data_IF_830661043216
#
_entry.id   IF_830661043216
#
_cell.length_a   1.000
_cell.length_b   1.000
_cell.length_c   1.000
_cell.angle_alpha   90.00
_cell.angle_beta   90.00
_cell.angle_gamma   90.00
#
_symmetry.space_group_name_H-M   'P 1'
#
loop_
_entity.id
_entity.type
_entity.pdbx_description
1 polymer ?
#
# COMPACT_ATOMS: atom_id res chain seq x y z
N UNK A 1 -12.54 38.18 16.95
CA UNK A 1 -11.65 37.24 17.46
C UNK A 1 -11.83 35.85 16.84
N UNK A 2 -11.56 35.41 15.20
CA UNK A 2 -11.62 34.45 15.42
C UNK A 2 -11.19 33.61 16.22
N UNK A 3 -11.80 32.23 17.07
CA UNK A 3 -11.15 31.39 17.89
C UNK A 3 -9.93 30.83 17.10
N UNK A 4 -8.68 30.62 16.99
CA UNK A 4 -8.19 29.24 16.17
C UNK A 4 -8.65 28.30 16.59
N UNK A 5 -8.76 27.56 15.46
CA UNK A 5 -9.19 26.62 15.65
C UNK A 5 -8.47 25.29 16.15
N UNK A 6 -8.95 24.89 17.75
CA UNK A 6 -7.70 23.99 18.34
C UNK A 6 -7.54 22.47 18.17
N UNK A 7 -9.10 22.06 16.78
CA UNK A 7 -9.53 20.48 16.91
C UNK A 7 -9.56 19.76 16.96
N UNK A 8 -8.78 19.58 18.72
CA UNK A 8 -8.50 18.56 19.00
C UNK A 8 -9.65 17.45 19.82
N UNK A 9 -10.36 18.35 20.12
CA UNK A 9 -12.46 17.63 20.28
C UNK A 9 -12.51 17.09 19.86
N UNK A 10 -12.42 17.22 17.58
CA UNK A 10 -12.42 16.23 16.73
C UNK A 10 -11.64 15.09 16.57
N UNK A 11 -10.68 15.10 17.10
CA UNK A 11 -10.03 14.01 17.44
C UNK A 11 -9.96 12.89 17.91
N UNK A 12 -10.10 11.74 17.19
CA UNK A 12 -10.23 10.05 18.15
C UNK A 12 -8.76 9.96 18.90
N UNK A 13 -8.45 10.26 19.99
CA UNK A 13 -7.66 9.56 21.03
C UNK A 13 -7.16 8.21 20.82
N UNK A 14 -8.28 7.58 20.66
CA UNK A 14 -8.04 5.62 20.89
C UNK A 14 -7.54 4.94 20.34
N UNK A 15 -7.43 5.89 18.67
CA UNK A 15 -6.80 5.38 17.91
C UNK A 15 -5.49 5.34 17.49
N UNK A 16 -4.67 4.19 17.77
CA UNK A 16 -3.12 4.17 17.57
C UNK A 16 -2.68 5.77 16.73
N UNK A 17 -1.37 6.62 17.09
CA UNK A 17 -1.44 7.26 16.48
C UNK A 17 -0.36 7.11 15.56
N UNK A 18 0.41 6.17 15.42
CA UNK A 18 1.30 5.59 14.99
C UNK A 18 0.82 4.75 13.25
N UNK A 19 -0.48 4.47 13.15
CA UNK A 19 -1.53 3.85 12.20
C UNK A 19 -1.82 4.77 11.45
N UNK A 20 -1.61 3.94 10.06
CA UNK A 20 -2.31 4.31 9.09
C UNK A 20 -4.00 5.48 9.35
N UNK A 21 -4.68 4.98 9.67
CA UNK A 21 -6.17 4.88 10.53
C UNK A 21 -5.68 5.70 10.89
N UNK A 22 -5.12 6.44 12.04
CA UNK A 22 -5.13 7.55 12.64
C UNK A 22 -4.70 9.32 11.86
N UNK A 23 -3.43 8.38 10.84
CA UNK A 23 -2.89 9.65 9.97
C UNK A 23 -4.19 10.35 9.23
N UNK A 24 -5.15 9.06 8.62
CA UNK A 24 -6.23 9.72 7.61
C UNK A 24 -7.37 10.79 8.60
N UNK A 25 -7.69 9.91 9.59
CA UNK A 25 -8.57 10.66 10.65
C UNK A 25 -8.06 11.90 11.16
N UNK A 26 -7.01 12.15 11.47
CA UNK A 26 -6.57 13.76 12.12
C UNK A 26 -6.54 14.63 10.53
N UNK A 27 -6.56 14.14 9.23
CA UNK A 27 -6.31 14.96 8.44
C UNK A 27 -7.84 14.94 7.88
N UNK A 28 -8.57 14.36 7.93
CA UNK A 28 -10.20 14.53 7.64
C UNK A 28 -10.46 15.43 8.59
N UNK A 29 -10.37 14.90 10.33
CA UNK A 29 -10.97 16.13 11.06
C UNK A 29 -10.89 17.55 10.82
N UNK A 30 -9.62 17.69 10.77
CA UNK A 30 -9.13 18.65 10.70
C UNK A 30 -10.11 19.47 8.99
N UNK A 31 -9.54 18.72 8.54
CA UNK A 31 -10.35 19.48 6.97
C UNK A 31 -11.79 19.51 7.06
N UNK A 32 -12.66 18.63 7.66
CA UNK A 32 -13.67 18.64 7.93
C UNK A 32 -14.65 19.95 9.02
N UNK A 33 -13.87 19.81 10.52
CA UNK A 33 -14.05 21.03 11.10
C UNK A 33 -13.37 22.23 11.12
N UNK A 34 -12.14 22.59 10.76
CA UNK A 34 -11.43 23.92 10.31
C UNK A 34 -12.51 24.92 9.43
N UNK A 35 -12.99 25.99 10.50
CA UNK A 35 -13.78 26.99 9.74
C UNK A 35 -12.85 28.19 8.78
N UNK A 36 -11.89 27.72 8.95
CA UNK A 36 -10.90 28.27 7.44
C UNK A 36 -10.53 27.87 6.38
N UNK A 37 -10.89 26.41 6.39
CA UNK A 37 -10.66 25.23 5.34
C UNK A 37 -12.13 24.54 4.96
N UNK A 38 -13.15 24.78 5.28
CA UNK A 38 -14.74 24.09 5.33
C UNK A 38 -14.72 23.60 4.37
N UNK A 39 -14.56 22.27 4.65
CA UNK A 39 -13.73 20.90 3.89
C UNK A 39 -13.73 21.21 2.56
N UNK A 40 -12.69 22.15 2.02
CA UNK A 40 -12.07 22.26 0.45
C UNK A 40 -11.09 21.18 0.27
N UNK A 41 -10.44 20.70 1.31
CA UNK A 41 -9.42 19.89 1.23
C UNK A 41 -8.13 19.93 0.62
N UNK A 42 -7.78 21.62 0.80
CA UNK A 42 -6.76 21.95 -0.43
C UNK A 42 -5.70 23.24 0.11
N UNK A 43 -5.66 23.09 1.49
CA UNK A 43 -4.65 23.13 2.89
C UNK A 43 -4.32 22.16 3.48
N UNK A 44 -2.86 22.12 3.96
CA UNK A 44 -2.08 20.87 4.52
C UNK A 44 -2.47 21.43 6.17
N UNK A 45 -2.69 20.27 7.00
CA UNK A 45 -2.28 20.66 8.41
C UNK A 45 -1.28 20.69 8.87
N UNK A 46 -0.75 22.18 8.79
CA UNK A 46 1.03 22.19 8.94
C UNK A 46 1.04 22.13 10.62
N UNK A 47 0.48 22.84 11.43
CA UNK A 47 0.00 22.98 12.67
C UNK A 47 0.26 22.09 12.81
N UNK A 48 -0.52 20.71 12.72
CA UNK A 48 -0.75 19.43 13.22
C UNK A 48 0.95 18.51 13.34
N UNK A 49 1.31 18.78 11.71
CA UNK A 49 2.61 18.24 11.47
C UNK A 49 3.69 18.97 13.09
N UNK A 50 4.09 20.78 13.24
CA UNK A 50 4.90 20.80 14.12
C UNK A 50 4.90 20.28 15.43
N UNK A 51 3.36 20.06 15.72
CA UNK A 51 3.25 19.20 17.06
C UNK A 51 4.05 17.81 16.77
N UNK A 52 4.25 17.19 15.39
CA UNK A 52 4.34 15.58 15.10
C UNK A 52 3.45 14.89 15.17
N UNK A 53 2.49 15.37 15.37
CA UNK A 53 1.14 14.36 15.71
C UNK A 53 1.07 13.73 14.09
N UNK A 54 1.36 14.50 12.77
CA UNK A 54 1.32 13.76 11.72
C UNK A 54 2.68 12.88 10.88
N UNK A 55 2.69 11.89 10.62
CA UNK A 55 4.13 11.35 9.94
C UNK A 55 4.16 11.68 8.79
N UNK A 56 3.17 12.02 7.90
CA UNK A 56 2.69 12.20 6.30
C UNK A 56 3.51 13.87 6.30
N UNK A 57 4.09 14.02 5.18
CA UNK A 57 3.82 13.28 4.07
C UNK A 57 5.09 12.46 3.74
N UNK A 58 5.92 12.40 4.47
CA UNK A 58 7.53 11.19 4.84
C UNK A 58 6.79 9.67 4.87
N UNK A 59 5.69 9.40 5.96
CA UNK A 59 5.27 8.50 6.71
C UNK A 59 6.25 8.05 7.99
N UNK A 60 7.39 9.00 8.30
CA UNK A 60 8.08 8.88 9.15
C UNK A 60 8.71 10.21 9.68
N UNK A 61 9.26 9.88 10.75
CA UNK A 61 9.86 11.43 11.26
C UNK A 61 11.44 11.58 11.42
N UNK A 62 11.85 12.40 10.04
CA UNK A 62 13.46 12.35 10.04
C UNK A 62 13.93 12.43 11.32
N UNK A 63 15.46 11.83 11.22
CA UNK A 63 16.54 12.36 12.19
C UNK A 63 16.86 13.90 12.42
N UNK A 64 17.07 14.55 13.57
CA UNK A 64 17.45 15.83 13.88
C UNK A 64 18.73 16.03 13.86
N UNK A 65 19.69 14.96 13.35
CA UNK A 65 20.87 15.08 12.41
C UNK A 65 21.05 14.53 10.97
N UNK A 66 19.97 14.70 10.23
CA UNK A 66 19.99 14.72 9.21
C UNK A 66 20.23 15.83 8.18
N UNK A 67 21.52 16.12 7.72
CA UNK A 67 22.23 17.49 7.20
C UNK A 67 21.55 17.68 5.73
N UNK A 68 20.56 17.19 4.91
CA UNK A 68 20.38 17.15 3.73
C UNK A 68 18.66 17.13 4.06
N UNK A 69 17.16 18.03 3.73
CA UNK A 69 16.04 17.75 3.60
C UNK A 69 15.94 16.48 2.76
N UNK A 70 15.36 15.57 3.28
CA UNK A 70 15.36 14.18 2.13
C UNK A 70 14.31 14.84 0.98
N UNK A 71 13.29 15.40 0.86
CA UNK A 71 12.56 16.04 0.03
C UNK A 71 12.84 17.50 -0.63
N UNK A 72 12.98 18.10 -1.53
CA UNK A 72 12.92 19.43 -1.97
C UNK A 72 11.15 20.24 -1.38
N UNK A 73 11.43 21.34 -1.54
CA UNK A 73 9.87 22.01 -0.77
C UNK A 73 8.99 21.69 -2.17
N UNK A 74 8.98 21.83 -3.44
CA UNK A 74 8.34 21.33 -4.46
C UNK A 74 7.57 19.96 -4.28
N UNK A 75 8.76 18.71 -3.95
CA UNK A 75 8.11 17.15 -3.93
C UNK A 75 7.26 17.05 -2.58
N UNK A 76 7.73 18.11 -1.53
CA UNK A 76 7.09 18.10 -0.48
C UNK A 76 5.46 18.60 -0.29
N UNK A 77 5.31 19.82 -0.82
CA UNK A 77 4.17 19.96 -1.16
C UNK A 77 3.47 19.14 -2.19
N UNK A 78 3.65 18.63 -3.42
CA UNK A 78 3.46 17.81 -4.16
C UNK A 78 2.50 16.64 -3.60
N UNK A 79 3.65 15.96 -2.40
CA UNK A 79 3.05 15.03 -1.96
C UNK A 79 2.08 15.22 -1.01
N UNK A 80 1.77 16.38 -0.23
CA UNK A 80 0.86 17.21 0.67
C UNK A 80 -0.39 16.71 -0.12
N UNK A 81 -0.52 17.59 -1.51
CA UNK A 81 -1.75 17.21 -2.32
C UNK A 81 -1.83 16.06 -2.34
N UNK A 82 -1.21 14.96 -2.88
CA UNK A 82 -1.61 14.04 -3.24
C UNK A 82 -2.08 12.59 -2.37
N UNK A 83 -1.65 13.24 -1.21
CA UNK A 83 -1.96 12.76 0.60
C UNK A 83 -3.57 13.32 0.67
N UNK A 84 -3.72 14.82 0.94
CA UNK A 84 -5.22 15.23 0.81
C UNK A 84 -5.89 14.93 -0.28
N UNK A 85 -5.82 14.78 -1.66
CA UNK A 85 -6.91 13.99 -2.41
C UNK A 85 -6.51 12.62 -2.06
N UNK A 86 -6.16 11.27 -1.67
CA UNK A 86 -6.19 10.10 -1.29
C UNK A 86 -7.24 10.30 -0.05
N UNK A 87 -7.07 11.13 0.84
CA UNK A 87 -7.53 10.83 2.22
C UNK A 87 -8.99 11.98 2.50
N UNK A 88 -8.96 12.29 0.92
CA UNK A 88 -10.86 13.17 0.38
C UNK A 88 -11.19 12.12 0.07
N UNK A 89 -10.78 11.14 -0.84
CA UNK A 89 -10.98 10.11 -1.19
C UNK A 89 -11.93 8.95 -0.53
N UNK A 90 -11.18 8.85 0.34
CA UNK A 90 -11.55 7.33 1.49
C UNK A 90 -12.68 8.25 2.51
N UNK A 91 -12.68 9.24 2.58
CA UNK A 91 -13.92 10.27 3.89
C UNK A 91 -15.02 10.17 3.00
N UNK A 92 -15.25 10.11 2.02
CA UNK A 92 -16.08 10.27 0.91
C UNK A 92 -16.96 8.84 0.32
N UNK A 93 -16.09 7.71 0.41
CA UNK A 93 -16.56 6.45 0.07
C UNK A 93 -16.54 5.22 1.36
N UNK A 94 -18.38 4.89 1.53
CA UNK A 94 -18.19 3.79 2.20
C UNK A 94 -17.72 2.75 1.92
N UNK A 95 -17.25 2.11 0.44
CA UNK A 95 -16.45 0.88 0.40
C UNK A 95 -14.88 0.74 0.69
N UNK A 96 -14.57 1.81 1.61
CA UNK A 96 -13.16 1.49 2.75
C UNK A 96 -13.50 1.55 3.90
N UNK A 97 -13.38 0.40 4.53
CA UNK A 97 -12.54 0.52 6.12
C UNK A 97 -11.28 0.26 6.31
N UNK A 98 -11.04 1.52 7.28
CA UNK A 98 -9.75 0.96 7.73
C UNK A 98 -9.24 0.37 9.25
N UNK A 99 -8.92 -0.29 9.94
CA UNK A 99 -7.94 -0.91 10.66
C UNK A 99 -6.68 -0.78 11.21
N UNK A 100 -6.34 0.37 12.01
CA UNK A 100 -4.70 0.23 12.24
C UNK A 100 -4.00 0.60 11.24
N UNK A 101 -3.32 -0.46 10.54
CA UNK A 101 -2.97 -0.09 8.77
C UNK A 101 -3.46 -1.14 7.54
N UNK A 102 -4.32 -1.98 8.15
CA UNK A 102 -5.24 -2.55 7.61
C UNK A 102 -6.11 -1.67 6.38
N UNK A 103 -6.05 -1.91 5.33
CA UNK A 103 -7.53 -1.28 4.08
C UNK A 103 -8.08 -2.35 3.81
N UNK A 104 -9.42 -2.48 4.00
CA UNK A 104 -10.47 -3.46 3.81
C UNK A 104 -11.43 -2.26 2.85
N UNK A 105 -11.11 -3.01 1.09
CA UNK A 105 -11.74 -2.45 -0.02
C UNK A 105 -13.00 -3.34 -0.20
N UNK A 106 -14.40 -3.09 -0.32
CA UNK A 106 -15.46 -3.73 -1.07
C UNK A 106 -15.89 -3.18 -2.49
N UNK A 107 -15.29 -4.12 -3.52
CA UNK A 107 -15.58 -3.51 -4.81
C UNK A 107 -17.18 -3.56 -5.65
N UNK A 108 -17.39 -2.93 -6.24
CA UNK A 108 -18.62 -2.94 -6.82
C UNK A 108 -19.19 -4.54 -7.24
N UNK A 109 -19.01 -5.41 -7.37
CA UNK A 109 -19.14 -6.28 -7.24
C UNK A 109 -18.89 -7.73 -6.86
N UNK A 110 -18.63 -6.93 -5.29
CA UNK A 110 -18.69 -7.81 -3.85
C UNK A 110 -17.26 -8.66 -3.89
N UNK A 111 -16.50 -8.14 -4.39
CA UNK A 111 -14.96 -8.93 -4.28
C UNK A 111 -14.70 -7.79 -3.25
N UNK A 112 -13.98 -8.41 -2.33
CA UNK A 112 -13.19 -7.95 -1.02
C UNK A 112 -11.76 -7.99 -1.12
N UNK A 113 -11.08 -6.96 -0.73
CA UNK A 113 -9.88 -6.75 -1.14
C UNK A 113 -9.14 -6.03 0.05
N UNK A 114 -7.67 -6.74 0.66
CA UNK A 114 -7.25 -6.46 2.12
C UNK A 114 -5.96 -6.49 1.61
N UNK A 115 -5.31 -5.48 2.57
CA UNK A 115 -4.18 -5.14 2.36
C UNK A 115 -3.20 -4.65 3.60
N UNK A 116 -2.30 -4.45 4.03
CA UNK A 116 -1.72 -3.47 4.98
C UNK A 116 -0.98 -2.42 4.07
N UNK A 117 -0.90 -0.59 4.86
CA UNK A 117 -0.47 0.35 4.37
C UNK A 117 1.33 0.24 5.26
N UNK A 118 2.48 0.13 4.37
CA UNK A 118 3.64 0.77 5.47
C UNK A 118 4.06 2.43 4.86
N UNK A 119 3.46 3.03 5.28
CA UNK A 119 3.61 4.63 5.56
C UNK A 119 5.49 4.60 5.46
N UNK A 120 6.11 4.17 6.27
CA UNK A 120 7.43 4.62 6.44
C UNK A 120 8.66 3.98 4.88
N UNK A 121 7.90 2.66 4.57
CA UNK A 121 8.67 2.06 3.52
C UNK A 121 7.81 2.25 1.64
N UNK A 122 6.79 3.17 2.12
CA UNK A 122 5.51 3.55 1.08
C UNK A 122 5.59 2.17 0.01
N UNK A 123 5.10 1.53 0.74
CA UNK A 123 4.09 0.19 0.07
C UNK A 123 2.67 -0.88 0.50
N UNK A 124 2.49 -1.46 0.18
CA UNK A 124 1.24 -2.15 0.25
C UNK A 124 2.00 -3.62 1.12
N UNK A 125 1.17 -4.35 1.57
CA UNK A 125 1.66 -5.89 2.01
C UNK A 125 0.43 -6.30 2.27
N UNK A 126 0.68 -7.87 2.07
CA UNK A 126 -0.72 -8.87 2.84
C UNK A 126 -1.34 -8.18 4.23
N UNK A 127 -2.76 -8.51 4.07
CA UNK A 127 -2.75 -7.42 5.88
C UNK A 127 -2.61 -8.26 6.62
N UNK A 128 -2.23 -7.57 7.86
CA UNK A 128 -1.74 -8.39 9.03
C UNK A 128 -0.44 -8.58 9.16
N UNK A 129 0.52 -8.43 7.99
CA UNK A 129 2.13 -8.59 7.71
C UNK A 129 2.84 -7.45 8.10
N UNK A 130 2.77 -6.59 8.36
CA UNK A 130 3.33 -5.27 8.15
C UNK A 130 4.53 -5.49 9.33
N UNK A 131 4.12 -5.77 10.61
CA UNK A 131 5.09 -5.89 11.43
C UNK A 131 6.35 -7.34 11.59
N UNK A 132 5.68 -8.43 11.17
CA UNK A 132 6.43 -9.27 10.88
C UNK A 132 7.51 -8.72 9.27
N UNK A 133 7.37 -8.07 8.58
CA UNK A 133 8.37 -7.31 7.66
C UNK A 133 9.21 -6.51 8.54
N UNK A 134 8.62 -5.83 9.24
CA UNK A 134 9.31 -4.31 9.07
C UNK A 134 10.46 -4.62 9.10
N UNK A 135 11.35 -5.48 10.09
CA UNK A 135 12.92 -5.53 10.40
C UNK A 135 13.33 -5.34 8.60
N UNK A 136 12.99 -6.42 7.72
CA UNK A 136 13.32 -6.57 6.76
C UNK A 136 13.24 -6.26 6.15
N UNK A 137 12.06 -5.13 5.69
CA UNK A 137 12.11 -3.79 4.83
C UNK A 137 13.24 -2.38 5.20
N UNK A 138 13.16 -2.57 6.69
CA UNK A 138 14.14 -1.33 6.84
C UNK A 138 16.15 -2.20 6.47
N UNK A 139 16.02 -3.04 6.31
CA UNK A 139 17.35 -4.02 5.91
C UNK A 139 17.23 -3.36 4.40
N UNK A 140 16.14 -4.07 3.61
CA UNK A 140 15.90 -3.46 2.39
C UNK A 140 16.60 -2.07 2.03
N UNK A 141 15.64 -1.42 3.45
CA UNK A 141 15.63 0.14 2.34
C UNK A 141 17.49 0.67 3.04
N UNK A 142 18.08 -0.20 3.65
CA UNK A 142 19.30 0.34 3.96
C UNK A 142 20.29 -0.18 3.24
N UNK A 143 20.00 -0.82 2.10
CA UNK A 143 20.89 -1.99 1.45
C UNK A 143 21.24 -3.03 2.17
N UNK A 144 21.27 -3.24 3.41
CA UNK A 144 21.73 -4.67 4.03
C UNK A 144 20.80 -5.80 3.63
N UNK A 145 21.76 -6.64 2.42
CA UNK A 145 20.87 -8.01 2.35
C UNK A 145 20.85 -9.33 2.96
N UNK A 146 22.26 -8.81 3.66
CA UNK A 146 22.56 -9.81 5.00
C UNK A 146 22.47 -11.46 4.74
N UNK A 147 22.94 -11.60 3.19
CA UNK A 147 23.02 -13.06 2.57
C UNK A 147 23.56 -13.81 3.32
N UNK A 148 25.05 -13.37 4.22
CA UNK A 148 25.71 -14.43 5.20
C UNK A 148 24.93 -14.90 6.27
N UNK A 149 23.43 -14.70 6.94
CA UNK A 149 23.15 -14.74 7.71
C UNK A 149 21.57 -15.49 6.96
N UNK A 150 21.32 -16.70 7.45
CA UNK A 150 19.98 -17.38 6.40
C UNK A 150 19.04 -16.54 6.65
N UNK A 151 18.81 -16.77 8.20
CA UNK A 151 17.54 -16.14 8.82
C UNK A 151 17.16 -14.83 8.11
N UNK A 152 17.94 -13.73 8.22
CA UNK A 152 17.87 -12.32 7.80
C UNK A 152 17.60 -12.11 6.29
N UNK A 153 18.53 -13.17 5.57
CA UNK A 153 18.07 -13.30 3.89
C UNK A 153 17.06 -14.03 3.52
N UNK A 154 16.55 -14.87 4.10
CA UNK A 154 15.15 -15.56 3.78
C UNK A 154 14.15 -14.40 4.35
N UNK A 155 14.17 -13.80 5.38
CA UNK A 155 13.21 -12.90 5.86
C UNK A 155 12.99 -11.61 4.93
N UNK A 156 14.07 -11.33 4.17
CA UNK A 156 14.61 -10.34 3.54
C UNK A 156 13.98 -10.39 2.12
N UNK A 157 13.62 -11.74 1.58
CA UNK A 157 13.21 -12.25 0.19
C UNK A 157 11.76 -12.59 0.49
N UNK A 158 11.08 -12.09 1.53
CA UNK A 158 9.76 -12.76 1.77
C UNK A 158 9.09 -11.38 1.78
N UNK A 159 9.77 -10.44 2.74
CA UNK A 159 9.90 -9.10 2.47
C UNK A 159 9.46 -8.76 1.41
N UNK A 160 10.67 -8.93 0.65
CA UNK A 160 10.40 -8.43 -1.21
C UNK A 160 9.35 -9.21 -1.94
N UNK A 161 9.04 -10.37 -1.56
CA UNK A 161 7.71 -11.10 -2.48
C UNK A 161 6.66 -10.59 -2.11
N UNK A 162 6.24 -10.19 -0.82
CA UNK A 162 4.94 -9.60 -0.19
C UNK A 162 4.87 -8.37 -0.46
N UNK A 163 5.75 -7.69 -0.64
CA UNK A 163 5.53 -6.34 -1.56
C UNK A 163 5.00 -6.08 -2.61
N UNK A 164 3.79 -5.15 -2.68
CA UNK A 164 2.87 -5.12 -3.72
C UNK A 164 1.36 -6.32 -3.86
N UNK A 165 1.69 -7.45 -2.90
CA UNK A 165 0.24 -8.08 -2.63
C UNK A 165 -0.63 -7.23 -1.71
N UNK A 166 -1.89 -8.00 -2.04
CA UNK A 166 -3.17 -7.68 -1.57
C UNK A 166 -3.41 -9.25 -1.40
N UNK A 167 -4.66 -9.59 -0.16
CA UNK A 167 -5.61 -10.38 -0.29
C UNK A 167 -6.93 -10.47 -0.94
N UNK A 168 -7.29 -11.24 -1.42
CA UNK A 168 -9.20 -11.12 -2.06
C UNK A 168 -9.66 -12.39 -1.32
N UNK A 169 -11.54 -12.49 -1.62
CA UNK A 169 -12.25 -13.42 -1.08
C UNK A 169 -12.66 -14.20 -1.73
N UNK A 170 -11.15 -14.99 -3.30
CA UNK A 170 -11.56 -15.72 -3.51
C UNK A 170 -11.41 -16.98 -3.32
N UNK A 171 -11.93 -18.14 -3.82
CA UNK A 171 -12.60 -19.65 -3.14
C UNK A 171 -11.01 -19.81 -3.71
N UNK A 172 -10.46 -20.45 -2.62
CA UNK A 172 -9.24 -21.30 -2.28
C UNK A 172 -9.40 -22.92 -3.10
N UNK A 173 -8.83 -23.28 -4.25
CA UNK A 173 -8.87 -24.36 -4.97
C UNK A 173 -8.13 -25.35 -4.45
N UNK A 174 -6.42 -25.13 -3.88
CA UNK A 174 -5.38 -25.97 -3.26
C UNK A 174 -4.38 -25.61 -3.59
N UNK A 175 -3.99 -26.32 -3.03
CA UNK A 175 -2.18 -26.35 -3.77
C UNK A 175 -1.44 -24.83 -3.76
N UNK A 176 -2.45 -23.18 -3.17
CA UNK A 176 -1.71 -22.31 -3.28
C UNK A 176 -2.69 -21.43 -4.42
N UNK A 177 -3.94 -22.33 -5.30
CA UNK A 177 -4.11 -21.67 -6.37
C UNK A 177 -5.84 -20.95 -5.77
N UNK A 178 -6.28 -19.82 -6.29
CA UNK A 178 -7.31 -19.30 -6.32
C UNK A 178 -8.16 -19.01 -7.76
N UNK A 179 -9.88 -19.37 -7.14
CA UNK A 179 -10.44 -19.22 -8.60
C UNK A 179 -11.04 -17.47 -8.86
N UNK A 180 -11.11 -17.04 -10.16
CA UNK A 180 -11.44 -16.26 -10.47
C UNK A 180 -12.96 -15.52 -9.62
N UNK A 181 -13.25 -14.42 -9.30
CA UNK A 181 -14.73 -14.23 -8.96
C UNK A 181 -15.90 -14.72 -10.01
N UNK A 182 -17.38 -14.83 -9.53
CA UNK A 182 -18.23 -15.19 -10.70
C UNK A 182 -18.53 -13.95 -11.52
N UNK A 183 -18.55 -12.98 -11.06
CA UNK A 183 -18.63 -11.63 -11.61
C UNK A 183 -18.04 -11.50 -13.04
N UNK A 184 -16.80 -12.27 -13.38
CA UNK A 184 -15.63 -12.12 -14.19
C UNK A 184 -15.65 -13.95 -15.13
N UNK A 185 -16.89 -14.06 -15.97
CA UNK A 185 -16.86 -15.44 -16.54
C UNK A 185 -16.00 -15.57 -17.35
N UNK A 186 -15.25 -14.88 -18.43
CA UNK A 186 -14.91 -14.91 -19.35
C UNK A 186 -12.95 -15.84 -18.60
N UNK A 187 -12.83 -16.01 -17.22
CA UNK A 187 -11.64 -15.89 -16.31
C UNK A 187 -12.48 -17.83 -15.67
N UNK A 188 -13.41 -17.81 -15.49
CA UNK A 188 -14.15 -19.22 -14.67
C UNK A 188 -12.69 -20.51 -14.95
N UNK A 189 -12.58 -20.64 -16.03
CA UNK A 189 -11.71 -22.09 -16.20
C UNK A 189 -10.07 -21.67 -15.96
N UNK A 190 -9.90 -20.60 -15.25
CA UNK A 190 -8.31 -19.91 -15.07
C UNK A 190 -8.30 -19.91 -13.55
N UNK A 191 -7.23 -20.32 -12.66
CA UNK A 191 -7.14 -20.11 -11.38
C UNK A 191 -5.65 -19.28 -11.42
N UNK A 192 -5.34 -18.51 -10.66
CA UNK A 192 -4.70 -17.51 -10.09
C UNK A 192 -3.63 -17.81 -8.59
N UNK A 193 -2.58 -17.66 -8.57
CA UNK A 193 -1.96 -17.53 -7.57
C UNK A 193 -2.03 -16.72 -5.94
N UNK A 194 -1.09 -15.81 -6.63
CA UNK A 194 -0.89 -14.33 -5.72
C UNK A 194 -1.52 -13.22 -6.19
N UNK A 195 -1.78 -11.97 -5.69
CA UNK A 195 -2.62 -10.77 -6.50
C UNK A 195 -1.35 -10.10 -6.23
N UNK A 196 -0.78 -9.50 -7.38
CA UNK A 196 0.43 -8.29 -6.74
C UNK A 196 0.01 -7.37 -7.98
N UNK A 197 -0.39 -6.01 -6.88
CA UNK A 197 -1.11 -4.87 -8.12
C UNK A 197 0.58 -4.19 -7.98
N UNK A 198 1.24 -3.71 -9.04
CA UNK A 198 2.28 -2.37 -8.59
C UNK A 198 1.44 -1.33 -8.72
N UNK A 199 2.63 -0.17 -8.05
CA UNK A 199 2.31 1.11 -8.02
C UNK A 199 2.42 1.56 -9.84
N UNK A 200 1.14 2.43 -9.97
CA UNK A 200 0.91 3.22 -11.52
C UNK A 200 1.43 4.51 -11.30
N UNK A 201 1.20 5.43 -10.25
CA UNK A 201 1.62 6.59 -9.98
C UNK A 201 2.73 6.79 -9.48
N UNK A 202 3.20 8.60 -9.68
CA UNK A 202 4.02 9.09 -9.66
C UNK A 202 4.43 9.51 -7.87
N UNK A 203 3.70 9.46 -7.53
CA UNK A 203 4.19 9.22 -5.96
C UNK A 203 3.23 8.32 -5.40
N UNK A 204 3.78 7.21 -3.99
CA UNK A 204 2.89 6.77 -3.48
C UNK A 204 1.36 7.04 -2.84
N UNK A 205 1.05 7.65 -2.33
CA UNK A 205 -0.13 8.30 -2.00
C UNK A 205 -1.21 8.23 -3.38
N UNK A 206 -0.75 8.74 -4.87
CA UNK A 206 -0.98 8.51 -5.68
C UNK A 206 -1.40 7.38 -6.23
N UNK A 207 -0.07 5.98 -6.37
CA UNK A 207 -0.31 5.30 -6.71
C UNK A 207 -1.29 4.04 -5.82
N UNK A 208 -1.49 4.63 -4.49
CA UNK A 208 -2.18 4.13 -3.55
C UNK A 208 -3.81 4.86 -3.82
N UNK A 209 -4.14 5.58 -4.25
CA UNK A 209 -5.33 6.19 -4.88
C UNK A 209 -5.81 5.14 -6.11
N UNK A 210 -4.98 5.19 -7.29
CA UNK A 210 -4.77 4.46 -8.25
C UNK A 210 -5.90 2.75 -7.60
N UNK A 211 -4.90 2.41 -7.20
CA UNK A 211 -4.95 0.89 -5.87
C UNK A 211 -6.50 0.92 -5.98
N UNK A 212 -6.50 1.70 -4.76
CA UNK A 212 -8.07 1.77 -4.25
C UNK A 212 -9.52 1.82 -5.44
N UNK A 213 -9.25 2.91 -5.89
CA UNK A 213 -9.92 3.20 -7.18
C UNK A 213 -10.31 2.15 -8.22
N UNK A 214 -9.06 1.20 -8.63
CA UNK A 214 -9.48 -0.37 -9.66
C UNK A 214 -9.60 -1.00 -8.35
N UNK A 215 -9.53 -1.38 -7.06
CA UNK A 215 -10.35 -2.24 -6.27
C UNK A 215 -11.67 -2.33 -6.26
N UNK A 216 -11.82 -0.95 -5.76
CA UNK A 216 -13.36 -0.28 -5.81
C UNK A 216 -14.51 -0.64 -7.28
N UNK A 217 -14.05 0.04 -8.26
CA UNK A 217 -14.21 -0.30 -9.74
C UNK A 217 -14.57 -2.15 -10.05
N UNK A 218 -13.60 -3.08 -9.40
CA UNK A 218 -13.62 -4.40 -8.80
C UNK A 218 -14.20 -5.33 -10.44
N UNK A 219 -13.38 -4.35 -11.39
CA UNK A 219 -13.08 -5.38 -12.82
C UNK A 219 -12.09 -5.57 -13.14
N UNK A 220 -11.09 -4.49 -13.42
CA UNK A 220 -9.77 -4.08 -14.19
C UNK A 220 -8.90 -4.79 -13.43
N UNK A 221 -9.14 -4.58 -12.05
CA UNK A 221 -8.25 -5.87 -10.99
C UNK A 221 -7.90 -7.02 -11.36
N UNK A 222 -8.78 -7.64 -12.23
CA UNK A 222 -9.06 -9.15 -12.35
C UNK A 222 -8.78 -9.32 -14.00
N UNK A 223 -8.59 -8.07 -14.85
CA UNK A 223 -8.28 -8.44 -16.27
C UNK A 223 -6.44 -8.50 -15.65
N UNK A 224 -5.69 -7.46 -14.94
CA UNK A 224 -4.49 -7.12 -14.55
C UNK A 224 -3.81 -8.31 -14.19
N UNK A 225 -4.74 -9.23 -13.06
CA UNK A 225 -4.81 -10.66 -12.47
C UNK A 225 -4.43 -11.47 -13.11
N UNK A 226 -5.85 -11.37 -14.50
CA UNK A 226 -5.64 -12.37 -15.72
C UNK A 226 -4.35 -12.77 -16.47
N UNK A 227 -4.06 -11.00 -16.71
CA UNK A 227 -2.19 -10.85 -17.78
C UNK A 227 -1.55 -11.47 -17.23
N UNK A 228 -1.32 -11.11 -15.29
CA UNK A 228 -0.20 -11.65 -14.75
C UNK A 228 -0.26 -12.93 -14.68
N UNK A 229 -0.90 -14.11 -14.39
CA UNK A 229 -0.91 -15.32 -14.70
C UNK A 229 -0.64 -16.03 -16.14
N UNK A 230 -1.31 -15.24 -17.51
CA UNK A 230 -1.25 -15.92 -18.16
C UNK A 230 0.48 -15.63 -18.40
N UNK A 231 0.88 -14.44 -18.32
CA UNK A 231 2.77 -14.16 -18.52
C UNK A 231 3.33 -14.86 -17.70
N UNK A 232 2.75 -15.31 -16.26
CA UNK A 232 3.69 -16.24 -15.59
C UNK A 232 3.88 -17.91 -16.13
N UNK A 233 2.98 -18.46 -16.66
CA UNK A 233 2.28 -19.61 -17.34
C UNK A 233 3.59 -19.81 -18.63
N UNK A 234 3.27 -18.81 -18.86
CA UNK A 234 4.09 -18.71 -20.55
C UNK A 234 5.84 -18.49 -19.83
N UNK A 235 6.16 -17.47 -18.82
CA UNK A 235 7.45 -17.93 -18.57
C UNK A 235 7.93 -18.80 -17.83
N UNK A 236 7.10 -20.00 -17.37
CA UNK A 236 7.19 -21.28 -17.18
C UNK A 236 7.35 -22.50 -17.56
N UNK A 237 6.66 -22.07 -18.86
CA UNK A 237 6.83 -22.83 -20.33
C UNK A 237 7.85 -22.74 -20.67
N UNK A 238 8.30 -21.57 -21.03
CA UNK A 238 9.54 -20.98 -21.56
C UNK A 238 11.01 -20.78 -20.93
N UNK A 239 10.73 -21.47 -19.67
CA UNK A 239 11.75 -21.39 -18.61
C UNK A 239 12.00 -23.09 -18.86
N UNK A 240 11.30 -23.53 -18.75
CA UNK A 240 10.95 -25.09 -18.66
C UNK A 240 12.05 -25.91 -19.96
N UNK A 241 11.27 -25.49 -21.35
CA UNK A 241 11.86 -24.96 -22.81
C UNK A 241 13.27 -25.15 -22.85
N UNK A 242 13.71 -23.88 -21.93
CA UNK A 242 15.36 -23.93 -22.00
C UNK A 242 16.16 -24.38 -21.08
N UNK A 243 15.71 -24.72 -19.73
CA UNK A 243 16.24 -25.38 -18.71
C UNK A 243 15.19 -26.60 -18.23
N UNK A 244 15.27 -27.55 -19.26
CA UNK A 244 14.33 -28.86 -18.89
C UNK A 244 14.91 -29.30 -17.46
N UNK A 245 13.74 -29.70 -16.05
CA UNK A 245 14.59 -30.08 -15.04
C UNK A 245 15.41 -29.01 -14.45
N UNK A 246 15.25 -28.00 -14.81
CA UNK A 246 15.78 -26.37 -13.54
C UNK A 246 17.47 -26.00 -14.42
N UNK A 247 17.76 -25.11 -13.97
CA UNK A 247 19.08 -23.94 -14.37
C UNK A 247 20.34 -25.34 -13.94
N UNK A 248 20.93 -25.26 -15.05
CA UNK A 248 22.40 -25.53 -14.65
C UNK A 248 22.95 -24.76 -13.42
N UNK A 249 24.26 -24.67 -12.09
CA UNK A 249 24.62 -24.24 -11.75
C UNK A 249 25.69 -23.08 -12.46
N UNK A 250 26.17 -23.14 -13.67
CA UNK A 250 27.25 -22.38 -14.88
C UNK A 250 26.15 -21.61 -15.62
N UNK A 251 25.20 -21.30 -15.62
CA UNK A 251 24.36 -20.92 -16.74
C UNK A 251 24.95 -19.32 -16.91
N UNK A 252 25.05 -18.54 -16.00
CA UNK A 252 25.64 -17.81 -15.89
C UNK A 252 27.00 -17.20 -16.85
N UNK A 253 27.39 -18.53 -17.09
CA UNK A 253 28.88 -18.39 -18.05
C UNK A 253 28.69 -19.09 -19.40
N UNK A 254 27.65 -19.09 -19.83
CA UNK A 254 26.81 -19.89 -21.15
C UNK A 254 26.22 -18.85 -22.13
#
# INVERSE_FOLDING_TARGET
>A
MSREFNGWDEIDWDIDIDSAKFQFHIIEAWNKNNPNVKGKWTKWPNELGDLKLILLPLGYIPSSWDKKPILTDEETEQLKKDWLKLAQYISKTDAIEIEENTFTVIGQHGSRFRFDISLEFHRWLPPNTLDEHYAALRNIRNGARNKHILGNHIANLEATVATWEIETNSEKTGFGFSSFPKHMPKYQDMEFQDVHINPQGETFPESLLLMIQLLVEDEEVWNIIYQQEVDRRKFAEEFEEKWPGGRPDDWMYL
#
